data_IF_984798055765
#
_entry.id   IF_984798055765
#
_cell.length_a   1.000
_cell.length_b   1.000
_cell.length_c   1.000
_cell.angle_alpha   90.00
_cell.angle_beta   90.00
_cell.angle_gamma   90.00
#
_symmetry.space_group_name_H-M   'P 1'
#
loop_
_entity.id
_entity.type
_entity.pdbx_description
1 polymer ?
#
# COMPACT_ATOMS: atom_id res chain seq x y z
N UNK A 1 -13.80 15.50 12.11
CA UNK A 1 -12.62 15.40 12.55
C UNK A 1 -12.32 14.64 13.75
N UNK A 2 -13.25 15.15 14.84
CA UNK A 2 -13.01 13.88 16.37
C UNK A 2 -13.51 12.42 15.75
N UNK A 3 -14.28 11.83 14.96
CA UNK A 3 -14.55 10.57 14.96
C UNK A 3 -13.08 9.86 13.89
N UNK A 4 -12.57 10.50 13.51
CA UNK A 4 -11.43 9.82 12.76
C UNK A 4 -10.27 9.55 14.01
N UNK A 5 -10.00 10.36 15.34
CA UNK A 5 -9.19 10.26 16.23
C UNK A 5 -9.61 9.26 17.09
N UNK A 6 -11.40 8.74 17.37
CA UNK A 6 -11.77 7.63 18.22
C UNK A 6 -11.55 6.66 17.65
N UNK A 7 -11.06 6.49 16.01
CA UNK A 7 -11.20 5.61 15.36
C UNK A 7 -9.72 4.75 15.70
N UNK A 8 -8.60 6.12 16.12
CA UNK A 8 -7.41 5.38 16.69
C UNK A 8 -6.86 4.25 17.53
N UNK A 9 -7.56 4.81 18.38
CA UNK A 9 -8.37 4.08 19.85
C UNK A 9 -9.41 3.14 19.44
N UNK A 10 -9.76 2.38 18.51
CA UNK A 10 -10.52 1.39 18.44
C UNK A 10 -10.48 0.79 19.06
N UNK A 11 -11.26 0.18 20.36
CA UNK A 11 -11.25 -1.47 20.56
C UNK A 11 -11.56 -2.73 19.74
N UNK A 12 -11.58 -3.82 20.04
CA UNK A 12 -12.04 -5.25 19.32
C UNK A 12 -13.04 -5.46 19.05
N UNK A 13 -14.21 -4.38 19.76
CA UNK A 13 -15.87 -4.41 19.77
C UNK A 13 -16.16 -3.66 19.14
N UNK A 14 -15.24 -2.84 18.68
CA UNK A 14 -15.94 -1.49 17.64
C UNK A 14 -15.08 -2.20 16.27
N UNK A 15 -14.23 -2.80 16.28
CA UNK A 15 -13.95 -3.62 14.95
C UNK A 15 -14.78 -4.79 14.20
N UNK A 16 -15.16 -5.72 15.48
CA UNK A 16 -16.39 -6.60 15.10
C UNK A 16 -17.58 -6.09 15.06
N UNK A 17 -18.17 -4.73 15.17
CA UNK A 17 -19.30 -4.32 15.00
C UNK A 17 -18.89 -3.61 13.49
N UNK A 18 -18.19 -3.18 13.32
CA UNK A 18 -17.77 -2.88 11.93
C UNK A 18 -17.89 -3.81 10.74
N UNK A 19 -17.18 -4.86 11.37
CA UNK A 19 -16.77 -6.27 10.03
C UNK A 19 -18.09 -6.60 9.84
N UNK A 20 -18.78 -6.89 10.98
CA UNK A 20 -20.57 -7.35 11.02
C UNK A 20 -21.26 -6.60 9.78
N UNK A 21 -20.94 -5.65 9.77
CA UNK A 21 -21.64 -4.52 8.79
C UNK A 21 -21.78 -4.70 7.26
N UNK A 22 -20.02 -5.24 6.62
CA UNK A 22 -20.19 -5.78 5.38
C UNK A 22 -21.31 -6.59 4.80
N UNK A 23 -21.50 -7.30 5.44
CA UNK A 23 -22.04 -8.30 5.31
C UNK A 23 -24.15 -7.78 5.10
N UNK A 24 -23.95 -6.89 5.58
CA UNK A 24 -25.32 -5.77 5.79
C UNK A 24 -26.21 -5.66 4.42
N UNK A 25 -27.70 -5.83 4.99
CA UNK A 25 -28.32 -5.78 3.36
C UNK A 25 -28.71 -3.91 2.84
N UNK A 26 -28.01 -3.09 3.74
CA UNK A 26 -28.07 -1.66 3.50
C UNK A 26 -26.66 -1.37 2.67
N UNK A 27 -26.33 -0.88 1.44
CA UNK A 27 -25.00 -0.40 0.87
C UNK A 27 -24.40 0.30 2.04
N UNK A 28 -24.97 2.06 2.76
CA UNK A 28 -24.66 2.80 3.28
C UNK A 28 -23.82 2.09 4.32
N UNK A 29 -24.59 1.07 5.30
CA UNK A 29 -23.80 0.99 6.89
C UNK A 29 -22.26 0.42 5.93
N UNK A 30 -22.46 -0.70 4.51
CA UNK A 30 -21.43 -1.31 4.52
C UNK A 30 -20.03 -0.12 3.57
N UNK A 31 -20.52 0.29 3.23
CA UNK A 31 -19.25 1.99 2.75
C UNK A 31 -18.97 3.04 3.86
N UNK A 32 -20.17 2.84 5.31
CA UNK A 32 -19.32 3.64 5.79
C UNK A 32 -18.32 2.96 6.84
N UNK A 33 -18.70 1.19 7.19
CA UNK A 33 -17.80 0.30 7.76
C UNK A 33 -16.15 0.34 6.97
N UNK A 34 -16.49 -0.30 5.89
CA UNK A 34 -15.77 -0.09 4.84
C UNK A 34 -14.29 1.38 4.92
N UNK A 35 -15.06 1.77 4.71
CA UNK A 35 -14.43 3.43 4.67
C UNK A 35 -13.68 3.68 6.36
N UNK A 36 -14.14 3.16 7.43
CA UNK A 36 -14.04 3.40 8.74
C UNK A 36 -12.74 2.19 9.23
N UNK A 37 -12.92 1.05 8.32
CA UNK A 37 -11.84 -0.22 8.40
C UNK A 37 -10.87 0.30 7.92
N UNK A 38 -10.72 0.85 6.81
CA UNK A 38 -9.59 1.31 6.00
C UNK A 38 -8.87 2.36 6.37
N UNK A 39 -9.60 3.25 7.24
CA UNK A 39 -8.84 4.22 7.82
C UNK A 39 -7.65 3.68 9.01
N UNK A 40 -8.72 2.59 9.48
CA UNK A 40 -8.03 1.77 10.86
C UNK A 40 -6.62 1.43 10.19
N UNK A 41 -6.90 0.52 9.54
CA UNK A 41 -6.14 -0.63 8.90
C UNK A 41 -4.57 0.84 8.14
N UNK A 42 -4.75 2.04 7.43
CA UNK A 42 -4.12 2.64 6.49
C UNK A 42 -3.17 3.46 8.13
N UNK A 43 -3.68 3.33 9.15
CA UNK A 43 -3.14 3.88 10.76
C UNK A 43 -2.11 2.99 11.38
N UNK A 44 -2.67 1.97 11.56
CA UNK A 44 -2.42 0.58 12.30
C UNK A 44 -1.28 0.17 11.41
N UNK A 45 -1.15 0.54 9.77
CA UNK A 45 0.15 -0.47 8.85
C UNK A 45 1.34 -0.36 9.60
N UNK A 46 2.10 -1.20 9.47
CA UNK A 46 3.63 -1.03 10.08
C UNK A 46 4.24 -0.65 9.08
N UNK A 47 5.11 0.28 9.09
CA UNK A 47 6.09 1.19 9.16
C UNK A 47 7.36 -0.03 8.23
N UNK A 48 7.39 0.75 7.01
CA UNK A 48 8.02 -0.38 5.95
C UNK A 48 10.09 0.05 6.56
N UNK A 49 10.84 -0.86 6.86
CA UNK A 49 12.31 -0.34 6.56
C UNK A 49 12.75 0.35 5.61
N UNK A 50 13.67 1.98 5.60
CA UNK A 50 13.89 2.48 4.76
C UNK A 50 15.68 2.32 5.29
N UNK A 51 16.01 2.20 3.89
CA UNK A 51 17.53 2.96 4.00
C UNK A 51 17.50 4.93 3.11
N UNK A 52 18.52 5.27 3.55
CA UNK A 52 18.82 6.30 2.51
C UNK A 52 19.90 5.85 1.28
N UNK A 53 19.49 5.85 0.08
CA UNK A 53 19.75 5.49 -1.19
C UNK A 53 20.48 6.92 -1.69
N UNK A 54 22.16 6.63 -2.02
CA UNK A 54 22.27 7.36 -3.47
C UNK A 54 22.56 6.83 -5.13
N UNK A 55 22.65 8.22 -5.78
CA UNK A 55 22.90 7.69 -6.68
C UNK A 55 24.39 7.34 -6.98
N UNK A 56 24.32 6.06 -7.52
CA UNK A 56 26.30 5.25 -7.93
C UNK A 56 27.08 5.91 -8.80
N UNK A 57 26.03 6.46 -10.13
CA UNK A 57 26.30 7.56 -11.10
C UNK A 57 26.15 8.62 -10.71
N UNK A 58 27.33 9.85 -10.08
CA UNK A 58 26.97 10.55 -9.65
C UNK A 58 27.02 11.58 -10.49
N UNK A 59 26.09 12.62 -11.06
CA UNK A 59 25.65 13.88 -11.50
C UNK A 59 27.17 14.81 -11.48
N UNK A 60 28.14 15.06 -12.76
CA UNK A 60 28.71 15.99 -12.57
C UNK A 60 28.19 17.03 -12.22
N UNK A 61 28.30 17.81 -11.20
CA UNK A 61 27.76 19.33 -10.70
C UNK A 61 28.31 20.29 -11.26
N UNK A 62 28.90 20.31 -12.34
CA UNK A 62 29.22 21.78 -12.69
C UNK A 62 28.60 21.59 -14.75
N UNK A 63 28.01 20.16 -14.52
CA UNK A 63 26.85 19.87 -16.06
C UNK A 63 25.73 21.02 -15.94
N UNK A 64 25.75 22.14 -16.55
CA UNK A 64 24.23 22.59 -17.01
C UNK A 64 22.80 21.41 -16.42
N UNK A 65 22.00 21.97 -15.64
CA UNK A 65 20.96 21.01 -15.47
C UNK A 65 20.04 20.91 -16.73
N UNK A 66 20.36 19.71 -17.06
CA UNK A 66 19.55 19.25 -18.47
C UNK A 66 18.65 18.34 -17.91
N UNK A 67 17.02 18.17 -18.09
CA UNK A 67 15.73 17.56 -18.44
C UNK A 67 15.90 16.50 -19.18
N UNK A 68 15.42 15.10 -18.44
CA UNK A 68 15.23 14.05 -19.88
C UNK A 68 16.15 12.55 -19.01
N UNK A 69 16.19 12.14 -19.96
CA UNK A 69 17.42 10.69 -19.64
C UNK A 69 18.91 11.03 -20.29
N UNK A 70 19.26 11.09 -18.79
CA UNK A 70 20.78 10.90 -18.89
C UNK A 70 21.62 9.73 -18.14
N UNK A 71 22.79 9.75 -18.65
CA UNK A 71 23.48 8.93 -17.73
C UNK A 71 23.33 8.38 -16.30
N UNK A 72 23.29 9.13 -15.21
CA UNK A 72 23.03 8.84 -14.46
C UNK A 72 21.40 8.57 -13.86
N UNK A 73 20.30 8.98 -14.95
CA UNK A 73 19.02 8.52 -14.56
C UNK A 73 18.39 7.48 -15.40
N UNK A 74 19.41 7.01 -15.95
CA UNK A 74 18.91 5.97 -16.69
C UNK A 74 18.15 4.35 -15.83
N UNK A 75 18.85 4.32 -14.67
CA UNK A 75 18.36 3.36 -13.95
C UNK A 75 17.05 3.66 -13.47
N UNK A 76 16.26 4.23 -13.55
CA UNK A 76 14.76 4.72 -13.66
C UNK A 76 13.79 4.42 -14.20
N UNK A 77 14.79 4.18 -16.05
CA UNK A 77 14.10 3.94 -16.88
C UNK A 77 13.28 2.62 -17.03
N UNK A 78 11.84 2.19 -17.67
CA UNK A 78 12.29 0.87 -17.57
C UNK A 78 13.31 0.12 -18.81
N UNK A 79 13.80 -0.76 -18.44
CA UNK A 79 14.83 -1.47 -19.51
C UNK A 79 14.13 -3.34 -19.29
N UNK A 80 13.71 -3.68 -20.30
CA UNK A 80 13.18 -5.08 -20.35
C UNK A 80 14.35 -6.51 -20.78
N UNK A 81 15.64 -5.88 -20.43
CA UNK A 81 16.58 -7.05 -20.78
C UNK A 81 16.63 -6.91 -19.65
N UNK A 82 16.94 -6.02 -18.26
CA UNK A 82 17.48 -6.33 -16.94
C UNK A 82 16.33 -6.48 -16.10
N UNK A 83 15.02 -6.96 -16.05
CA UNK A 83 14.12 -6.86 -15.41
C UNK A 83 14.84 -8.17 -14.23
N UNK A 84 13.97 -7.16 -12.76
CA UNK A 84 14.63 -8.63 -11.86
C UNK A 84 13.42 -9.80 -11.47
N UNK A 85 13.64 -10.71 -12.79
CA UNK A 85 13.16 -11.63 -12.80
C UNK A 85 13.39 -12.90 -12.12
N UNK A 86 14.62 -13.03 -11.68
CA UNK A 86 15.76 -14.08 -10.95
C UNK A 86 15.47 -13.30 -9.39
N UNK A 87 15.25 -14.27 -8.13
CA UNK A 87 14.96 -13.78 -6.71
C UNK A 87 16.67 -13.18 -6.34
N UNK A 88 17.71 -13.76 -7.09
CA UNK A 88 19.08 -12.79 -6.45
C UNK A 88 18.69 -11.18 -7.19
N UNK A 89 18.02 -10.98 -8.49
CA UNK A 89 18.13 -9.93 -9.22
C UNK A 89 17.27 -9.14 -8.13
N UNK A 90 16.07 -9.43 -8.17
CA UNK A 90 14.91 -8.79 -7.19
C UNK A 90 15.41 -8.61 -5.76
N UNK A 91 16.27 -9.28 -5.44
CA UNK A 91 16.79 -8.60 -3.81
C UNK A 91 18.03 -8.18 -3.74
N UNK A 92 18.48 -7.46 -5.09
CA UNK A 92 19.34 -6.59 -5.06
C UNK A 92 19.22 -5.49 -5.93
N UNK A 93 18.06 -5.31 -6.15
CA UNK A 93 17.04 -4.56 -6.64
C UNK A 93 16.55 -3.26 -6.19
N UNK A 94 16.58 -2.27 -6.36
CA UNK A 94 15.89 -0.89 -5.90
C UNK A 94 15.12 -0.31 -6.58
N UNK A 95 13.59 -0.22 -6.09
CA UNK A 95 12.35 0.11 -6.50
C UNK A 95 11.59 1.22 -6.15
N UNK A 96 12.34 2.40 -7.19
CA UNK A 96 11.89 3.81 -6.62
C UNK A 96 10.18 4.08 -7.22
N UNK A 97 9.06 4.48 -6.50
CA UNK A 97 7.92 4.45 -6.90
C UNK A 97 7.85 6.65 -7.00
N UNK A 98 8.76 6.57 -7.42
CA UNK A 98 8.79 8.61 -7.76
C UNK A 98 9.76 8.57 -8.12
N UNK A 99 9.59 9.80 -9.48
CA UNK A 99 10.25 10.15 -10.26
C UNK A 99 11.36 11.28 -10.15
N UNK A 100 12.28 10.74 -9.10
CA UNK A 100 13.57 11.16 -8.59
C UNK A 100 14.33 11.31 -9.72
N UNK A 101 15.23 12.28 -9.46
CA UNK A 101 16.32 12.51 -10.65
C UNK A 101 15.86 13.22 -11.76
N UNK A 102 14.98 13.24 -12.11
CA UNK A 102 14.42 13.95 -13.00
C UNK A 102 15.03 15.28 -13.97
N UNK A 103 15.12 16.40 -12.82
CA UNK A 103 15.42 16.94 -12.85
C UNK A 103 17.00 17.11 -12.74
N UNK A 104 16.96 17.15 -11.07
CA UNK A 104 17.76 16.89 -10.38
C UNK A 104 18.08 16.26 -9.04
N UNK A 105 19.35 15.30 -8.70
CA UNK A 105 19.06 14.18 -8.00
C UNK A 105 19.31 15.20 -6.57
N UNK A 106 18.42 14.89 -5.13
CA UNK A 106 18.63 15.25 -4.17
C UNK A 106 19.42 14.12 -3.31
N UNK A 107 21.03 14.98 -2.76
CA UNK A 107 21.86 14.21 -2.28
C UNK A 107 21.46 12.65 -1.65
N UNK A 108 20.25 12.30 -1.31
CA UNK A 108 19.60 11.20 -1.03
C UNK A 108 18.25 10.59 -1.49
N UNK A 109 17.50 9.89 -1.46
CA UNK A 109 16.55 9.59 -1.61
C UNK A 109 16.43 8.33 -0.40
N UNK A 110 14.93 8.47 -0.11
CA UNK A 110 14.25 7.66 0.90
C UNK A 110 13.39 6.24 0.45
N UNK A 111 14.25 5.54 0.60
CA UNK A 111 13.68 4.17 -0.19
C UNK A 111 13.69 2.83 0.88
N UNK A 112 12.94 2.08 0.21
CA UNK A 112 12.82 0.70 0.77
C UNK A 112 14.22 -0.24 1.19
N UNK A 113 14.60 -0.81 2.07
CA UNK A 113 15.33 -1.57 1.87
C UNK A 113 15.81 -2.47 1.11
N UNK A 114 16.64 -3.05 0.58
CA UNK A 114 16.48 -4.16 -0.49
C UNK A 114 15.80 -5.50 0.31
N UNK A 115 15.42 -6.29 -0.64
CA UNK A 115 14.61 -7.11 -0.49
C UNK A 115 15.19 -8.64 0.52
N UNK A 116 16.76 -8.42 0.32
CA UNK A 116 17.63 -9.06 0.99
C UNK A 116 17.48 -9.10 2.50
N UNK A 117 17.00 -8.30 3.09
CA UNK A 117 16.40 -7.91 4.04
C UNK A 117 15.08 -7.36 4.80
N UNK A 118 14.79 -7.90 5.76
CA UNK A 118 13.19 -7.93 6.30
C UNK A 118 13.37 -6.54 5.37
N UNK A 119 11.86 -6.17 5.15
CA UNK A 119 11.76 -4.93 4.50
C UNK A 119 10.48 -4.11 5.32
N UNK A 120 9.70 -5.51 6.41
CA UNK A 120 8.60 -4.95 7.39
C UNK A 120 9.09 -5.72 8.94
N UNK A 121 9.10 -5.20 9.88
CA UNK A 121 9.27 -6.08 11.67
C UNK A 121 8.33 -6.14 11.81
N UNK A 122 7.40 -7.02 11.31
CA UNK A 122 6.00 -7.58 12.16
C UNK A 122 6.13 -8.23 13.36
N UNK A 123 5.28 -7.38 14.35
CA UNK A 123 5.50 -8.01 15.61
C UNK A 123 4.15 -9.23 15.52
N UNK A 124 3.83 -9.73 16.59
CA UNK A 124 2.12 -10.67 16.61
C UNK A 124 1.44 -9.80 16.61
N UNK A 125 0.09 -10.35 15.43
CA UNK A 125 -0.88 -9.99 15.39
C UNK A 125 -1.68 -9.20 16.62
N UNK A 126 -1.71 -8.29 17.21
CA UNK A 126 -2.91 -7.87 17.55
C UNK A 126 -4.31 -8.22 18.20
N UNK A 127 -4.85 -8.20 18.84
CA UNK A 127 -6.58 -8.47 19.42
C UNK A 127 -7.26 -8.16 17.99
N UNK A 128 -7.29 -6.82 17.30
CA UNK A 128 -7.86 -6.40 16.04
C UNK A 128 -7.76 -6.91 14.96
N UNK A 129 -6.34 -6.94 14.61
CA UNK A 129 -5.98 -7.37 13.62
C UNK A 129 -6.08 -8.80 13.41
N UNK A 130 -6.21 -10.02 14.52
CA UNK A 130 -6.84 -10.93 14.85
C UNK A 130 -8.14 -11.27 14.36
N UNK A 131 -9.47 -10.27 14.71
CA UNK A 131 -10.41 -10.51 14.80
C UNK A 131 -10.62 -9.61 13.17
N UNK A 132 -10.09 -9.18 12.59
CA UNK A 132 -10.18 -8.70 11.25
C UNK A 132 -9.56 -10.01 10.60
N UNK A 133 -8.38 -11.04 10.39
CA UNK A 133 -8.31 -11.70 9.70
C UNK A 133 -9.44 -12.88 9.86
N UNK A 134 -10.15 -13.38 11.39
CA UNK A 134 -10.56 -13.96 11.72
C UNK A 134 -12.16 -14.00 10.72
N UNK A 135 -12.77 -12.99 10.73
CA UNK A 135 -13.66 -12.34 10.12
C UNK A 135 -13.34 -12.58 8.08
N UNK A 136 -12.07 -11.89 7.91
CA UNK A 136 -12.15 -12.45 6.36
C UNK A 136 -11.78 -13.58 6.32
N UNK A 137 -11.52 -14.76 6.96
CA UNK A 137 -11.10 -15.83 6.39
C UNK A 137 -12.82 -17.05 6.75
N UNK A 138 -13.40 -15.89 7.83
CA UNK A 138 -14.83 -16.86 7.54
C UNK A 138 -15.69 -17.09 6.34
N UNK A 139 -15.34 -18.04 5.62
CA UNK A 139 -16.13 -18.29 3.93
C UNK A 139 -17.16 -17.57 3.65
N UNK A 140 -17.92 -17.91 4.86
CA UNK A 140 -19.52 -17.76 4.30
C UNK A 140 -19.63 -15.53 4.61
N UNK A 141 -19.51 -15.17 5.08
CA UNK A 141 -19.36 -13.73 5.42
C UNK A 141 -18.44 -13.17 4.08
N UNK A 142 -17.33 -13.68 4.29
CA UNK A 142 -16.16 -13.15 3.03
C UNK A 142 -16.58 -13.35 1.22
N UNK A 143 -17.79 -14.63 1.13
CA UNK A 143 -18.45 -14.89 -0.42
C UNK A 143 -19.84 -13.69 -0.08
N UNK A 144 -20.37 -13.63 0.94
CA UNK A 144 -21.27 -12.71 0.89
C UNK A 144 -21.35 -11.08 0.77
N UNK A 145 -20.20 -10.81 1.23
CA UNK A 145 -19.92 -9.84 1.09
C UNK A 145 -19.23 -9.24 -0.82
N UNK A 146 -18.38 -10.33 -1.15
CA UNK A 146 -17.65 -9.94 -2.87
C UNK A 146 -18.47 -10.17 -3.83
N UNK A 147 -20.24 -11.30 -3.03
CA UNK A 147 -20.96 -10.79 -3.99
C UNK A 147 -21.93 -9.57 -3.49
N UNK A 148 -22.37 -8.78 -2.75
CA UNK A 148 -22.60 -7.36 -2.79
C UNK A 148 -21.85 -6.47 -3.36
N UNK A 149 -20.63 -6.68 -3.18
CA UNK A 149 -19.80 -5.66 -4.02
C UNK A 149 -19.50 -6.00 -5.98
N UNK A 150 -20.05 -7.03 -6.35
CA UNK A 150 -19.93 -7.09 -7.26
C UNK A 150 -21.19 -6.79 -8.08
N UNK A 151 -22.43 -6.55 -7.25
CA UNK A 151 -23.93 -6.36 -7.56
C UNK A 151 -23.78 -5.05 -7.95
N UNK A 152 -23.02 -4.38 -6.59
CA UNK A 152 -23.04 -2.89 -6.45
C UNK A 152 -21.91 -2.18 -7.49
N UNK A 153 -20.90 -3.00 -7.84
CA UNK A 153 -20.00 -2.69 -8.82
C UNK A 153 -20.66 -2.85 -10.49
N UNK A 154 -21.66 -3.39 -10.99
CA UNK A 154 -22.55 -3.88 -11.61
C UNK A 154 -23.26 -2.29 -12.15
N UNK A 155 -23.86 -1.79 -11.04
CA UNK A 155 -24.51 -0.47 -10.90
C UNK A 155 -23.86 0.75 -11.00
N UNK A 156 -22.73 0.53 -10.70
CA UNK A 156 -21.63 1.79 -10.76
C UNK A 156 -20.57 1.76 -11.62
N UNK A 157 -20.37 2.82 -13.12
CA UNK A 157 -19.46 2.59 -14.12
C UNK A 157 -18.00 2.91 -13.63
N UNK A 158 -17.48 3.60 -11.84
CA UNK A 158 -16.59 4.00 -11.34
C UNK A 158 -16.16 3.03 -10.59
N UNK A 159 -14.93 2.63 -9.88
CA UNK A 159 -14.34 2.33 -8.96
C UNK A 159 -13.92 3.13 -7.56
N UNK A 160 -14.64 3.53 -6.78
CA UNK A 160 -14.20 3.98 -5.63
C UNK A 160 -13.23 3.87 -5.00
N UNK A 161 -12.39 5.10 -4.48
CA UNK A 161 -11.12 4.10 -3.71
C UNK A 161 -11.12 3.91 -2.48
N UNK A 162 -12.53 3.80 -1.46
CA UNK A 162 -12.34 3.21 -0.68
C UNK A 162 -12.32 1.30 -0.88
N UNK A 163 -13.32 0.67 -2.21
CA UNK A 163 -13.11 -0.54 -2.52
C UNK A 163 -11.67 -0.76 -2.91
N UNK A 164 -10.44 0.40 -3.69
CA UNK A 164 -10.17 0.21 -3.75
C UNK A 164 -8.75 0.11 -2.70
N UNK A 165 -8.49 0.64 -1.75
CA UNK A 165 -7.96 0.19 -0.27
C UNK A 165 -8.73 -0.90 0.53
N UNK A 166 -9.68 -1.14 0.30
CA UNK A 166 -9.97 -2.47 1.19
C UNK A 166 -9.11 -3.46 0.63
N UNK A 167 -9.15 -3.45 -0.45
CA UNK A 167 -8.62 -5.21 -1.28
C UNK A 167 -7.23 -4.72 -1.63
N UNK A 168 -6.73 -3.39 -2.27
CA UNK A 168 -5.30 -2.76 -2.55
C UNK A 168 -4.38 -4.35 -2.98
N UNK A 169 -4.96 -4.76 -4.36
CA UNK A 169 -3.91 -5.85 -4.85
C UNK A 169 -3.48 -4.85 -5.37
N UNK A 170 -1.64 -5.16 -5.85
CA UNK A 170 -0.87 -4.30 -5.92
C UNK A 170 -0.86 -4.47 -7.53
N UNK A 171 -1.09 -3.56 -8.66
CA UNK A 171 -1.24 -3.54 -9.71
C UNK A 171 -0.12 -3.04 -10.41
#
# INVERSE_FOLDING_TARGET
MLWSCQMEKSGVETIKVLLSRFADEEKYFRDQSADALCYWLKKNKIKTVRMNWTCPLKAKEDVPLKCGLRPDNVCLAYDSTNLPNTEEKWNSTVFMSKQYGCYKWPPSINVVVFAKRPQINRPALNECEKAIVEAFEDPMMYRKWVMLLLIEKRDLPQVTESTVWMIKVKS
#
